data_IF_996112037329
#
_entry.id   IF_996112037329
#
_cell.length_a   1.000
_cell.length_b   1.000
_cell.length_c   1.000
_cell.angle_alpha   90.00
_cell.angle_beta   90.00
_cell.angle_gamma   90.00
#
_symmetry.space_group_name_H-M   'P 1'
#
loop_
_entity.id
_entity.type
_entity.pdbx_description
1 polymer ?
#
# COMPACT_ATOMS: atom_id res chain seq x y z
N UNK A 1 -35.12 6.04 0.82
CA UNK A 1 -33.85 5.74 1.06
C UNK A 1 -32.95 5.00 -0.11
N UNK A 2 -31.96 5.36 -0.74
CA UNK A 2 -31.25 4.45 -1.75
C UNK A 2 -30.52 3.49 -1.33
N UNK A 3 -30.49 2.37 -1.63
CA UNK A 3 -29.85 1.07 -1.19
C UNK A 3 -29.25 0.82 -2.49
N UNK A 4 -28.05 0.37 -2.52
CA UNK A 4 -27.39 -0.38 -3.54
C UNK A 4 -28.03 -1.69 -4.05
N UNK A 5 -28.47 -1.83 -5.56
CA UNK A 5 -29.21 -2.75 -6.11
C UNK A 5 -28.11 -4.17 -6.28
N UNK A 6 -26.93 -3.93 -6.14
CA UNK A 6 -25.72 -5.11 -6.54
C UNK A 6 -24.86 -4.85 -5.53
N UNK A 7 -24.30 -5.84 -4.58
CA UNK A 7 -23.32 -5.54 -3.92
C UNK A 7 -21.64 -6.16 -4.44
N UNK A 8 -20.95 -5.62 -3.74
CA UNK A 8 -19.61 -5.32 -4.36
C UNK A 8 -19.04 -6.64 -5.02
N UNK A 9 -19.25 -7.76 -5.19
CA UNK A 9 -19.22 -9.04 -5.33
C UNK A 9 -19.51 -9.42 -6.66
N UNK A 10 -20.99 -8.61 -7.16
CA UNK A 10 -21.86 -8.79 -8.57
C UNK A 10 -21.00 -8.03 -9.12
N UNK A 11 -20.33 -7.42 -9.36
CA UNK A 11 -20.19 -6.60 -10.04
C UNK A 11 -18.51 -6.57 -10.13
N UNK A 12 -17.90 -5.76 -11.27
CA UNK A 12 -16.35 -5.45 -11.56
C UNK A 12 -15.97 -4.30 -10.97
N UNK A 13 -15.61 -4.17 -9.73
CA UNK A 13 -15.40 -3.22 -9.26
C UNK A 13 -13.94 -2.34 -9.84
N UNK A 14 -14.36 -1.39 -10.03
CA UNK A 14 -12.71 -0.43 -10.32
C UNK A 14 -12.60 0.69 -9.56
N UNK A 15 -10.87 0.62 -9.34
CA UNK A 15 -10.70 1.31 -7.89
C UNK A 15 -9.91 2.37 -8.13
N UNK A 16 -9.79 3.89 -7.87
CA UNK A 16 -9.71 5.10 -8.67
C UNK A 16 -8.65 5.43 -7.29
N UNK A 17 -7.51 6.51 -7.47
CA UNK A 17 -6.84 7.17 -6.56
C UNK A 17 -7.51 8.53 -6.94
N UNK A 18 -7.63 9.04 -5.77
CA UNK A 18 -8.64 10.18 -5.49
C UNK A 18 -7.61 11.23 -4.39
N UNK A 19 -7.81 12.34 -4.44
CA UNK A 19 -7.62 13.58 -3.48
C UNK A 19 -6.03 13.80 -3.59
N UNK A 20 -5.43 14.38 -4.96
CA UNK A 20 -4.08 14.46 -5.24
C UNK A 20 -3.67 16.13 -4.53
N UNK A 21 -4.29 16.41 -3.34
CA UNK A 21 -3.97 17.52 -3.11
C UNK A 21 -2.62 17.89 -2.43
N UNK A 22 -1.80 17.14 -2.35
CA UNK A 22 -0.35 16.67 -1.71
C UNK A 22 0.67 16.17 -2.49
N UNK A 23 0.05 15.82 -4.21
CA UNK A 23 0.80 15.18 -4.96
C UNK A 23 2.06 15.96 -5.68
N UNK A 24 3.08 15.52 -5.92
CA UNK A 24 3.90 16.22 -6.56
C UNK A 24 4.41 16.40 -7.80
N UNK A 25 3.84 17.09 -8.91
CA UNK A 25 4.34 17.01 -10.44
C UNK A 25 5.69 16.76 -11.09
N UNK A 26 5.81 15.73 -11.25
CA UNK A 26 7.63 15.69 -11.93
C UNK A 26 7.20 15.57 -13.62
N UNK A 27 7.81 16.90 -13.68
CA UNK A 27 7.34 17.46 -15.19
C UNK A 27 8.85 16.79 -16.29
N UNK A 28 9.70 17.33 -15.58
CA UNK A 28 10.98 17.56 -16.41
C UNK A 28 12.07 15.71 -16.29
N UNK A 29 12.08 15.37 -17.09
CA UNK A 29 12.49 14.25 -17.05
C UNK A 29 14.01 13.87 -16.74
N UNK A 30 14.97 15.18 -17.15
CA UNK A 30 16.07 15.50 -17.12
C UNK A 30 16.62 15.90 -15.51
N UNK A 31 15.38 16.70 -15.13
CA UNK A 31 15.65 17.51 -13.28
C UNK A 31 15.34 16.30 -12.59
N UNK A 32 15.81 16.72 -10.90
CA UNK A 32 16.28 15.59 -9.96
C UNK A 32 15.13 15.35 -9.82
N UNK A 33 14.51 13.80 -10.14
CA UNK A 33 13.28 13.01 -8.88
C UNK A 33 13.17 13.07 -7.60
N UNK A 34 14.40 13.76 -6.97
CA UNK A 34 13.94 14.14 -5.46
C UNK A 34 13.19 15.55 -5.16
N UNK A 35 12.33 14.96 -4.25
CA UNK A 35 11.17 16.18 -3.35
C UNK A 35 11.11 16.32 -2.64
N UNK A 36 10.56 17.82 -1.68
CA UNK A 36 10.83 18.17 -0.67
C UNK A 36 9.35 18.27 -0.27
N UNK A 37 9.27 18.58 1.39
CA UNK A 37 7.79 19.09 1.76
C UNK A 37 7.51 18.05 2.71
N UNK A 38 6.52 18.10 3.75
CA UNK A 38 6.52 17.50 5.16
C UNK A 38 4.64 17.26 4.68
N UNK A 39 4.11 17.46 4.16
CA UNK A 39 2.68 17.42 3.94
C UNK A 39 2.22 16.19 4.02
N UNK A 40 1.30 15.56 4.71
CA UNK A 40 1.35 13.71 4.54
C UNK A 40 0.48 13.60 5.61
N UNK A 41 -0.32 12.71 5.77
CA UNK A 41 -1.40 11.86 6.60
C UNK A 41 -0.48 11.57 7.64
N UNK A 42 0.43 10.58 6.98
CA UNK A 42 1.70 9.72 7.78
C UNK A 42 3.25 9.99 7.12
N UNK A 43 3.98 10.77 7.92
CA UNK A 43 5.45 11.34 7.49
C UNK A 43 6.14 10.06 7.65
N UNK A 44 7.11 9.53 6.45
CA UNK A 44 8.05 8.61 6.30
C UNK A 44 9.40 9.54 6.88
N UNK A 45 10.11 8.85 7.75
CA UNK A 45 11.07 8.64 8.35
C UNK A 45 11.94 10.52 8.25
N UNK A 46 12.51 9.96 6.44
CA UNK A 46 12.81 10.81 5.85
C UNK A 46 12.46 12.46 5.31
N UNK A 47 11.00 12.33 5.63
CA UNK A 47 10.26 13.26 5.64
C UNK A 47 10.55 14.68 6.91
N UNK A 48 11.01 13.97 7.72
CA UNK A 48 10.55 14.72 8.92
C UNK A 48 12.40 15.52 9.20
N UNK A 49 13.56 14.82 8.35
CA UNK A 49 14.50 15.65 8.67
C UNK A 49 14.84 16.61 7.60
N UNK A 50 13.84 17.03 7.09
CA UNK A 50 13.72 18.23 5.61
C UNK A 50 15.21 18.42 4.76
N UNK A 51 15.00 17.08 3.93
CA UNK A 51 16.23 17.21 2.80
C UNK A 51 15.17 16.32 2.03
N UNK A 52 15.69 16.62 0.94
CA UNK A 52 15.32 15.91 -0.58
C UNK A 52 15.19 14.33 -0.24
N UNK A 53 13.92 14.11 -0.70
CA UNK A 53 14.05 12.25 -0.53
C UNK A 53 13.29 12.03 -1.82
N UNK A 54 13.29 10.69 -1.85
CA UNK A 54 12.75 9.98 -3.09
C UNK A 54 11.09 9.87 -2.59
N UNK A 55 10.43 10.60 -3.80
CA UNK A 55 8.48 10.38 -3.32
C UNK A 55 8.24 9.17 -3.30
N UNK A 56 8.77 7.92 -4.28
CA UNK A 56 8.33 6.96 -4.47
C UNK A 56 8.52 6.08 -3.26
N UNK A 57 9.69 6.13 -2.56
CA UNK A 57 9.85 4.97 -1.33
C UNK A 57 9.12 5.94 -0.41
N UNK A 58 8.69 7.12 0.09
CA UNK A 58 7.51 7.54 0.89
C UNK A 58 6.05 7.32 0.43
N UNK A 59 5.94 7.11 -0.52
CA UNK A 59 4.57 6.32 -1.44
C UNK A 59 4.12 5.00 -0.45
N UNK A 60 5.33 4.33 -0.91
CA UNK A 60 5.70 2.65 -0.06
C UNK A 60 5.19 2.59 1.35
N UNK A 61 5.87 3.75 2.16
CA UNK A 61 6.14 3.65 3.14
C UNK A 61 4.52 3.96 3.78
N UNK A 62 4.00 5.11 3.01
CA UNK A 62 2.60 5.34 3.73
C UNK A 62 2.22 4.71 3.49
N UNK A 63 1.61 3.91 2.14
CA UNK A 63 0.81 2.66 2.39
C UNK A 63 1.09 1.47 2.45
N UNK A 64 2.56 1.41 3.08
CA UNK A 64 2.58 -0.06 4.15
C UNK A 64 1.99 0.43 5.86
N UNK A 65 1.93 1.99 6.19
CA UNK A 65 1.50 2.16 7.25
C UNK A 65 0.00 2.11 7.25
N UNK A 66 -0.99 2.40 5.96
CA UNK A 66 -2.24 2.71 5.89
C UNK A 66 -2.50 0.87 5.68
N UNK A 67 -2.07 0.18 5.65
CA UNK A 67 -2.25 -1.58 5.48
C UNK A 67 -1.92 -1.52 7.25
N UNK A 68 -0.89 -1.59 8.09
CA UNK A 68 -0.71 -1.67 8.92
C UNK A 68 -1.83 -1.14 10.14
N UNK A 69 -2.02 -0.01 9.90
CA UNK A 69 -3.02 1.00 11.07
C UNK A 69 -4.53 0.71 10.63
N UNK A 70 -4.76 1.06 9.23
CA UNK A 70 -6.45 0.90 8.73
C UNK A 70 -6.98 -0.15 8.61
N UNK A 71 -6.26 -1.20 7.67
CA UNK A 71 -6.72 -2.09 7.01
C UNK A 71 -6.78 -3.43 7.84
N UNK A 72 -5.25 -4.02 8.21
CA UNK A 72 -5.28 -5.23 9.10
C UNK A 72 -6.48 -5.33 10.52
N UNK A 73 -6.59 -3.96 11.31
CA UNK A 73 -7.05 -3.67 12.31
C UNK A 73 -8.54 -3.86 12.24
N UNK A 74 -9.25 -4.00 11.27
CA UNK A 74 -10.72 -3.97 10.99
C UNK A 74 -10.83 -5.32 9.88
N UNK A 75 -9.68 -5.77 9.52
CA UNK A 75 -10.28 -7.58 8.93
C UNK A 75 -9.09 -8.31 9.20
N UNK A 76 -9.13 -8.77 10.19
CA UNK A 76 -7.97 -10.18 10.60
C UNK A 76 -7.55 -11.07 9.47
N UNK A 77 -8.47 -11.00 8.51
CA UNK A 77 -8.60 -12.10 6.72
C UNK A 77 -7.53 -11.30 6.23
N UNK A 78 -7.01 -10.79 6.48
CA UNK A 78 -5.92 -9.41 5.88
C UNK A 78 -4.25 -9.31 6.55
N UNK A 79 -4.24 -10.36 7.32
CA UNK A 79 -3.30 -10.53 8.66
C UNK A 79 -2.19 -11.12 7.61
N UNK A 80 -2.38 -11.59 6.08
CA UNK A 80 -1.23 -11.99 5.81
C UNK A 80 -0.12 -10.97 5.03
N UNK A 81 -0.85 -10.02 4.79
CA UNK A 81 -0.26 -9.06 4.56
C UNK A 81 0.89 -8.16 5.51
N UNK A 82 0.55 -8.82 6.77
CA UNK A 82 1.59 -7.83 7.78
C UNK A 82 3.00 -7.85 7.04
N UNK A 83 3.64 -9.22 6.81
CA UNK A 83 5.07 -9.33 6.31
C UNK A 83 5.46 -8.42 5.48
N UNK A 84 4.68 -8.23 4.50
CA UNK A 84 4.63 -7.27 3.32
C UNK A 84 4.96 -5.92 3.90
N UNK A 85 3.92 -5.51 4.55
CA UNK A 85 3.73 -3.97 5.64
C UNK A 85 4.94 -3.95 5.93
N UNK A 86 5.54 -4.61 7.01
CA UNK A 86 6.39 -4.85 7.54
C UNK A 86 7.69 -4.02 7.15
N UNK A 87 8.03 -4.66 5.67
CA UNK A 87 9.03 -4.30 4.62
C UNK A 87 8.67 -3.33 4.11
N UNK A 88 7.36 -2.63 4.05
CA UNK A 88 7.04 -1.17 3.45
C UNK A 88 7.76 -0.28 4.45
N UNK A 89 6.98 -0.37 5.94
CA UNK A 89 7.24 0.56 6.61
C UNK A 89 8.91 0.56 6.91
N UNK A 90 10.09 -0.42 6.37
CA UNK A 90 10.98 0.07 7.07
C UNK A 90 11.66 1.07 7.26
N UNK A 91 12.35 1.98 7.90
CA UNK A 91 12.53 3.36 8.58
C UNK A 91 13.92 3.65 7.07
N UNK A 92 14.62 2.95 6.83
CA UNK A 92 15.60 3.12 5.65
C UNK A 92 14.70 2.83 4.63
N UNK A 93 15.27 4.48 3.63
CA UNK A 93 14.34 3.66 2.68
C UNK A 93 14.61 2.57 1.55
N UNK A 94 16.09 2.86 1.34
CA UNK A 94 16.71 1.87 0.41
C UNK A 94 16.71 0.42 1.02
N UNK A 95 15.70 0.03 2.02
CA UNK A 95 15.37 -1.41 2.61
C UNK A 95 14.20 -1.69 2.44
N UNK A 96 13.14 -0.65 1.50
CA UNK A 96 12.10 -0.78 1.58
C UNK A 96 11.87 -1.73 0.14
N UNK A 97 10.61 -1.96 -0.78
CA UNK A 97 10.41 -2.76 -1.54
C UNK A 97 10.37 -1.48 -2.33
N UNK A 98 10.22 -1.82 -4.00
CA UNK A 98 10.11 -1.10 -4.94
C UNK A 98 8.74 -1.01 -4.89
N UNK A 99 7.38 -0.88 -5.81
CA UNK A 99 5.84 -1.01 -5.49
C UNK A 99 5.82 -1.90 -6.47
N UNK A 100 6.37 -2.10 -7.94
CA UNK A 100 6.21 -2.91 -8.36
C UNK A 100 6.63 -4.53 -7.76
N UNK A 101 7.59 -4.43 -6.91
CA UNK A 101 8.48 -5.75 -5.99
C UNK A 101 6.97 -6.10 -4.86
N UNK A 102 6.61 -4.98 -4.37
CA UNK A 102 5.55 -4.81 -3.64
C UNK A 102 4.19 -5.48 -4.32
N UNK A 103 3.75 -5.59 -5.29
CA UNK A 103 2.26 -5.87 -6.27
C UNK A 103 2.67 -6.87 -6.21
N UNK A 104 4.07 -7.77 -6.76
CA UNK A 104 4.23 -8.80 -6.78
C UNK A 104 4.05 -9.67 -5.97
N UNK A 105 4.88 -9.52 -4.67
CA UNK A 105 4.35 -10.26 -3.41
C UNK A 105 3.46 -10.12 -3.06
N UNK A 106 2.15 -9.37 -3.19
CA UNK A 106 1.29 -9.34 -3.02
C UNK A 106 0.23 -10.45 -3.56
N UNK A 107 0.31 -10.11 -4.74
CA UNK A 107 -0.16 -10.97 -5.87
C UNK A 107 0.21 -12.45 -5.40
N UNK A 108 1.42 -12.95 -4.74
CA UNK A 108 1.53 -14.57 -4.52
C UNK A 108 1.30 -14.26 -3.34
N UNK A 109 0.71 -13.67 -2.34
CA UNK A 109 0.19 -14.04 -1.05
C UNK A 109 -1.74 -14.22 -0.98
N UNK A 110 -2.05 -13.78 -2.62
CA UNK A 110 -3.52 -13.70 -2.78
C UNK A 110 -3.13 -15.17 -3.35
N UNK A 111 -2.49 -15.61 -4.29
CA UNK A 111 -2.80 -16.90 -4.59
C UNK A 111 -2.30 -17.61 -3.83
N UNK A 112 -1.09 -17.98 -3.21
CA UNK A 112 -1.77 -18.40 -2.32
C UNK A 112 -2.60 -18.86 -1.23
N UNK A 113 -3.22 -17.73 -0.70
CA UNK A 113 -4.70 -17.78 0.05
C UNK A 113 -5.96 -18.61 -0.57
N UNK A 114 -5.63 -18.57 -2.02
CA UNK A 114 -6.70 -18.73 -2.82
C UNK A 114 -6.57 -20.53 -3.13
N UNK A 115 -5.26 -20.66 -3.05
CA UNK A 115 -4.97 -21.80 -3.36
C UNK A 115 -5.22 -22.68 -2.02
N UNK A 116 -5.33 -22.28 -0.81
CA UNK A 116 -4.87 -22.81 0.31
C UNK A 116 -6.88 -22.48 1.01
N UNK A 117 -7.59 -21.90 0.38
CA UNK A 117 -8.77 -21.69 0.46
C UNK A 117 -9.55 -23.37 -0.49
N UNK A 118 -8.69 -23.24 -1.71
CA UNK A 118 -9.48 -24.05 -2.81
C UNK A 118 -9.03 -25.99 -2.05
N UNK A 119 -8.48 -26.05 -1.08
CA UNK A 119 -7.77 -26.95 -1.15
C UNK A 119 -8.53 -27.61 0.43
N UNK A 120 -9.79 -26.94 0.63
CA UNK A 120 -10.58 -27.34 1.98
C UNK A 120 -10.14 -27.64 3.56
N UNK A 121 -8.28 -27.13 3.48
CA UNK A 121 -7.89 -27.04 4.44
C UNK A 121 -8.54 -26.04 5.90
N UNK A 122 -9.07 -24.89 5.50
CA UNK A 122 -10.11 -24.57 6.63
C UNK A 122 -10.85 -24.93 7.45
N UNK A 123 -10.88 -26.29 7.30
CA UNK A 123 -12.06 -27.11 8.01
C UNK A 123 -11.29 -28.18 9.06
N UNK A 124 -9.74 -28.33 9.34
CA UNK A 124 -9.10 -28.19 10.04
C UNK A 124 -8.82 -27.55 11.31
N UNK A 125 -9.94 -27.21 11.96
CA UNK A 125 -10.00 -26.77 13.50
C UNK A 125 -10.62 -27.16 14.58
#
# INVERSE_FOLDING_TARGET
>A
MLRPKYSRLEKNIRYYFIDMGFATWLRDPDASRLVTGKSARIMAPEQKINRPYDPFLVDVYQLGMVIMQDIIPINEALDCLKPLAEEMVRSEPSARPALTKAQQSMNTLDSERRGYILSGDWYRK
#
